data_IF_655010777183
#
_entry.id   IF_655010777183
#
_cell.length_a   1.000
_cell.length_b   1.000
_cell.length_c   1.000
_cell.angle_alpha   90.00
_cell.angle_beta   90.00
_cell.angle_gamma   90.00
#
_symmetry.space_group_name_H-M   'P 1'
#
loop_
_entity.id
_entity.type
_entity.pdbx_description
1 polymer ?
#
# COMPACT_ATOMS: atom_id res chain seq x y z
N UNK A 1 16.95 21.28 9.80
CA UNK A 1 15.97 21.34 10.65
C UNK A 1 15.84 19.81 10.54
N UNK A 2 15.55 18.96 11.74
CA UNK A 2 15.47 17.73 11.40
C UNK A 2 14.45 17.30 12.03
N UNK A 3 13.61 16.33 10.99
CA UNK A 3 12.22 15.88 10.58
C UNK A 3 12.31 14.44 11.51
N UNK A 4 12.57 14.23 12.97
CA UNK A 4 12.31 12.95 13.48
C UNK A 4 11.02 12.59 13.38
N UNK A 5 10.45 11.73 12.86
CA UNK A 5 9.42 11.00 12.31
C UNK A 5 8.86 10.43 13.75
N UNK A 6 7.69 10.87 14.43
CA UNK A 6 6.74 10.71 15.57
C UNK A 6 6.85 9.43 15.90
N UNK A 7 7.18 8.45 16.47
CA UNK A 7 6.69 6.84 17.19
C UNK A 7 5.07 6.94 17.08
N UNK A 8 4.96 5.67 16.17
CA UNK A 8 3.08 5.27 15.70
C UNK A 8 2.74 4.74 17.03
N UNK A 9 1.52 5.47 17.72
CA UNK A 9 0.87 4.84 18.71
C UNK A 9 0.04 3.74 18.68
N UNK A 10 -0.34 2.44 19.13
CA UNK A 10 -0.89 1.28 18.82
C UNK A 10 -2.17 1.75 18.01
N UNK A 11 -2.78 0.73 17.18
CA UNK A 11 -3.76 1.01 16.66
C UNK A 11 -4.91 0.57 17.44
N UNK A 12 -6.07 1.49 17.80
CA UNK A 12 -7.43 1.53 18.63
C UNK A 12 -8.45 1.61 18.14
N UNK A 13 -9.18 0.60 18.07
CA UNK A 13 -10.71 0.63 17.71
C UNK A 13 -11.37 0.28 18.29
N UNK A 14 -12.83 1.67 17.81
CA UNK A 14 -13.99 1.88 18.70
C UNK A 14 -14.75 0.78 18.54
N UNK A 15 -15.73 0.68 19.77
CA UNK A 15 -16.60 -0.37 19.94
C UNK A 15 -17.95 0.18 19.12
N UNK A 16 -17.94 -0.91 17.89
CA UNK A 16 -19.15 -0.62 17.24
C UNK A 16 -20.18 -1.14 18.20
N UNK A 17 -21.44 -0.55 18.07
CA UNK A 17 -22.93 -0.59 18.71
C UNK A 17 -23.81 0.11 17.88
N UNK A 18 -24.50 -0.98 16.97
CA UNK A 18 -25.61 -0.51 16.10
C UNK A 18 -25.40 0.47 14.73
N UNK A 19 -24.22 0.37 14.24
CA UNK A 19 -23.73 1.71 13.26
C UNK A 19 -23.35 2.95 13.44
N UNK A 20 -23.83 3.36 14.50
CA UNK A 20 -22.99 4.27 14.66
C UNK A 20 -22.07 4.47 16.11
N UNK A 21 -20.84 5.69 15.67
CA UNK A 21 -20.05 5.88 16.94
C UNK A 21 -20.74 5.99 17.87
N UNK A 22 -20.60 5.48 19.03
CA UNK A 22 -21.07 5.90 20.34
C UNK A 22 -20.37 6.93 20.89
N UNK A 23 -20.41 8.36 21.20
CA UNK A 23 -19.63 9.49 21.81
C UNK A 23 -19.76 8.97 23.38
N UNK A 24 -18.63 8.88 23.82
CA UNK A 24 -18.45 8.22 25.03
C UNK A 24 -18.33 7.28 25.20
N UNK A 25 -17.71 5.94 24.70
CA UNK A 25 -17.52 4.68 24.96
C UNK A 25 -16.18 4.57 25.47
N UNK A 26 -15.78 4.36 26.77
CA UNK A 26 -14.93 3.61 27.85
C UNK A 26 -14.05 2.32 26.81
N UNK A 27 -12.78 2.42 26.17
CA UNK A 27 -12.70 1.66 25.80
C UNK A 27 -11.73 0.31 26.52
N UNK A 28 -12.65 -1.03 27.00
CA UNK A 28 -12.10 -2.23 27.42
C UNK A 28 -12.28 -3.31 26.53
N UNK A 29 -11.31 -4.29 26.91
CA UNK A 29 -11.33 -5.85 26.43
C UNK A 29 -12.60 -6.30 26.99
N UNK A 30 -13.42 -6.50 26.04
CA UNK A 30 -14.57 -7.95 26.67
C UNK A 30 -14.13 -9.21 26.41
N UNK A 31 -14.00 -9.94 27.22
CA UNK A 31 -13.53 -11.33 27.33
C UNK A 31 -14.55 -12.74 26.39
N UNK A 32 -16.06 -11.75 26.02
CA UNK A 32 -17.08 -12.55 25.34
C UNK A 32 -17.39 -12.19 23.70
N UNK A 33 -16.58 -11.26 23.42
CA UNK A 33 -16.24 -10.89 21.90
C UNK A 33 -15.50 -11.66 21.12
N UNK A 34 -15.90 -12.47 20.25
CA UNK A 34 -14.81 -13.26 19.57
C UNK A 34 -14.09 -11.98 18.69
N UNK A 35 -13.12 -11.66 19.08
CA UNK A 35 -11.77 -10.95 18.21
C UNK A 35 -12.09 -11.87 16.34
N UNK A 36 -12.70 -10.86 15.31
CA UNK A 36 -11.93 -11.47 14.59
C UNK A 36 -10.37 -11.53 14.55
N UNK A 37 -9.76 -13.19 14.16
CA UNK A 37 -8.70 -13.80 14.67
C UNK A 37 -8.09 -14.09 12.86
N UNK A 38 -8.96 -13.70 11.78
CA UNK A 38 -8.92 -13.89 10.51
C UNK A 38 -9.15 -12.89 9.90
N UNK A 39 -7.69 -11.94 9.37
CA UNK A 39 -8.06 -10.59 8.76
C UNK A 39 -7.39 -11.28 6.73
N UNK A 40 -8.51 -11.47 6.10
CA UNK A 40 -7.88 -12.01 4.77
C UNK A 40 -8.17 -10.63 4.02
N UNK A 41 -6.79 -10.54 3.32
CA UNK A 41 -7.00 -9.43 2.43
C UNK A 41 -6.20 -10.22 0.99
N UNK A 42 -7.04 -9.55 -0.47
CA UNK A 42 -6.94 -10.12 -1.45
C UNK A 42 -5.62 -9.16 -1.65
N UNK A 43 -4.39 -10.38 -1.82
CA UNK A 43 -3.42 -9.95 -2.16
C UNK A 43 -2.78 -10.35 -4.01
N UNK A 44 -2.46 -9.01 -4.74
CA UNK A 44 -2.01 -8.87 -6.16
C UNK A 44 -0.58 -9.34 -5.89
N UNK A 45 0.00 -10.23 -5.75
CA UNK A 45 1.46 -10.70 -5.72
C UNK A 45 2.62 -9.59 -6.83
N UNK A 46 2.15 -10.29 -7.78
CA UNK A 46 2.43 -9.69 -9.47
C UNK A 46 2.44 -8.19 -9.34
N UNK A 47 1.17 -7.98 -8.99
CA UNK A 47 0.92 -6.54 -9.25
C UNK A 47 1.92 -6.00 -8.58
N UNK A 48 1.78 -6.26 -6.95
CA UNK A 48 2.91 -5.10 -5.80
C UNK A 48 4.19 -6.05 -6.00
N UNK A 49 4.69 -6.68 -6.71
CA UNK A 49 6.38 -6.78 -7.32
C UNK A 49 6.56 -6.66 -8.54
N UNK A 50 5.76 -6.25 -9.66
CA UNK A 50 5.89 -5.35 -10.68
C UNK A 50 5.89 -3.85 -9.98
N UNK A 51 5.38 -3.42 -9.31
CA UNK A 51 5.01 -2.06 -8.51
C UNK A 51 6.35 -1.21 -7.91
N UNK A 52 6.53 -2.07 -6.79
CA UNK A 52 7.89 -2.42 -6.02
C UNK A 52 9.48 -2.27 -7.06
N UNK A 53 9.24 -2.36 -8.38
CA UNK A 53 10.76 -2.04 -9.11
C UNK A 53 10.70 -0.71 -9.10
N UNK A 54 9.34 0.02 -9.32
CA UNK A 54 9.28 1.52 -9.81
C UNK A 54 9.33 2.26 -8.24
N UNK A 55 9.98 1.14 -7.18
CA UNK A 55 10.34 2.31 -6.06
C UNK A 55 11.11 3.28 -6.01
N UNK A 56 11.44 4.47 -5.90
CA UNK A 56 12.09 5.58 -6.04
C UNK A 56 12.18 6.61 -7.39
N UNK A 57 11.27 6.03 -8.82
CA UNK A 57 10.95 6.38 -9.49
C UNK A 57 9.55 7.14 -10.03
N UNK A 58 10.06 7.94 -11.19
CA UNK A 58 8.40 9.06 -11.02
C UNK A 58 7.59 8.02 -12.21
N UNK A 59 6.27 7.84 -11.71
CA UNK A 59 4.86 6.97 -12.31
C UNK A 59 3.78 7.85 -12.49
N UNK A 60 3.21 7.18 -13.24
CA UNK A 60 1.57 7.51 -13.49
C UNK A 60 0.73 6.24 -12.78
N UNK A 61 0.06 6.81 -11.78
CA UNK A 61 -1.39 6.01 -11.26
C UNK A 61 -2.35 6.47 -12.15
N UNK A 62 -3.29 5.39 -12.21
CA UNK A 62 -4.41 5.80 -12.39
C UNK A 62 -5.56 4.96 -11.74
N UNK A 63 -6.50 5.61 -11.47
CA UNK A 63 -7.27 5.28 -10.47
C UNK A 63 -8.92 5.63 -11.38
N UNK A 64 -10.07 5.20 -10.52
CA UNK A 64 -11.33 5.44 -10.72
C UNK A 64 -11.44 7.26 -11.04
N UNK A 65 -11.11 7.37 -9.83
CA UNK A 65 -11.17 8.95 -10.06
C UNK A 65 -10.62 10.05 -10.97
N UNK A 66 -9.40 9.04 -11.45
CA UNK A 66 -8.41 10.17 -12.40
C UNK A 66 -6.78 9.86 -12.40
N UNK A 67 -5.75 10.41 -12.52
CA UNK A 67 -4.72 9.83 -12.89
C UNK A 67 -3.88 10.83 -12.28
N UNK A 68 -2.88 10.40 -10.75
CA UNK A 68 -1.97 11.17 -10.56
C UNK A 68 -0.42 10.67 -10.70
N UNK A 69 0.23 11.86 -11.26
CA UNK A 69 1.63 11.57 -11.10
C UNK A 69 2.84 11.73 -9.69
N UNK A 70 3.68 11.20 -9.57
CA UNK A 70 4.60 11.55 -8.75
C UNK A 70 5.55 10.62 -8.41
N UNK A 71 6.62 10.63 -7.31
CA UNK A 71 7.93 9.33 -6.90
C UNK A 71 7.30 8.67 -6.47
N UNK A 72 6.86 7.04 -6.55
CA UNK A 72 6.84 6.23 -5.99
C UNK A 72 7.78 6.04 -4.86
N UNK A 73 7.59 6.35 -3.61
CA UNK A 73 8.47 6.17 -2.36
C UNK A 73 8.24 5.22 -1.49
N UNK A 74 7.13 4.11 -1.69
CA UNK A 74 7.24 2.89 -0.68
C UNK A 74 6.09 2.16 -1.12
N UNK A 75 6.15 1.07 -1.40
CA UNK A 75 4.90 -0.31 -1.80
C UNK A 75 5.02 -1.10 -0.59
N UNK A 76 3.45 -1.36 0.32
CA UNK A 76 3.10 -2.17 1.12
C UNK A 76 1.87 -3.11 0.34
N UNK A 77 1.69 -4.12 1.32
CA UNK A 77 0.51 -5.64 0.55
C UNK A 77 -0.67 -4.45 0.01
N UNK A 78 -1.04 -3.40 0.80
CA UNK A 78 -2.36 -3.20 0.59
C UNK A 78 -2.38 -2.00 -0.14
N UNK A 79 -1.34 -1.18 0.46
CA UNK A 79 -1.11 0.72 -0.55
C UNK A 79 -0.10 1.01 -0.60
N UNK A 80 0.10 1.83 -1.31
CA UNK A 80 1.80 2.71 -1.81
C UNK A 80 1.46 4.13 -1.59
N UNK A 81 2.59 4.90 -1.15
CA UNK A 81 2.98 5.57 -1.25
C UNK A 81 3.72 6.81 -2.11
N UNK A 82 3.05 7.33 -2.65
CA UNK A 82 3.57 8.35 -4.15
C UNK A 82 3.22 9.86 -3.05
N UNK A 83 4.53 10.77 -3.85
CA UNK A 83 5.26 12.26 -3.53
C UNK A 83 4.82 12.26 -4.87
N UNK A 84 3.53 13.61 -4.36
CA UNK A 84 3.18 14.86 -5.50
C UNK A 84 2.42 16.01 -4.77
N UNK A 85 3.35 16.83 -5.62
CA UNK A 85 3.15 18.44 -5.06
C UNK A 85 3.48 18.79 -3.90
N UNK A 86 4.75 18.34 -3.62
CA UNK A 86 5.09 18.25 -1.46
C UNK A 86 4.01 17.54 -0.74
N UNK A 87 3.25 16.20 -1.22
CA UNK A 87 2.51 15.40 0.24
C UNK A 87 2.69 13.89 -0.31
N UNK A 88 2.75 13.26 0.49
CA UNK A 88 2.85 11.89 0.73
C UNK A 88 1.16 10.92 0.32
N UNK A 89 1.01 10.86 -0.40
CA UNK A 89 -0.32 10.58 -1.03
C UNK A 89 -0.19 8.51 -0.62
N UNK A 90 -1.05 8.30 0.20
CA UNK A 90 -1.20 6.88 0.64
C UNK A 90 -2.25 6.19 -0.14
N UNK A 91 -2.36 5.57 -1.33
CA UNK A 91 -3.63 5.57 -1.98
C UNK A 91 -3.07 3.21 -2.00
N UNK A 92 -4.50 2.96 -2.00
CA UNK A 92 -4.74 1.63 -1.74
C UNK A 92 -4.56 0.76 -3.43
N UNK A 93 -3.90 -0.01 -2.74
CA UNK A 93 -3.85 -1.00 -4.42
C UNK A 93 -5.49 -1.37 -4.76
N UNK A 94 -6.42 -1.72 -4.66
CA UNK A 94 -7.37 -1.81 -4.41
C UNK A 94 -8.15 -1.10 -5.34
N UNK A 95 -7.87 0.10 -5.05
CA UNK A 95 -8.36 1.24 -6.23
C UNK A 95 -7.13 1.59 -7.56
N UNK A 96 -6.29 1.44 -7.61
CA UNK A 96 -5.42 1.33 -8.38
C UNK A 96 -5.63 0.58 -9.93
N UNK A 97 -6.26 0.99 -10.76
CA UNK A 97 -6.57 0.65 -12.06
C UNK A 97 -5.77 0.44 -12.92
N UNK A 98 -4.46 0.83 -12.92
CA UNK A 98 -3.28 0.68 -13.80
C UNK A 98 -2.02 1.63 -13.33
N UNK A 99 -1.17 1.08 -13.49
CA UNK A 99 0.41 2.40 -13.48
C UNK A 99 1.47 2.23 -14.70
N UNK A 100 1.66 3.29 -14.76
CA UNK A 100 2.88 3.49 -16.14
C UNK A 100 4.04 3.85 -15.53
N UNK A 101 4.75 2.93 -16.55
CA UNK A 101 6.39 3.07 -15.01
C UNK A 101 7.14 3.08 -16.51
N UNK A 102 8.71 3.01 -16.28
CA UNK A 102 9.59 2.95 -17.48
C UNK A 102 9.97 1.46 -17.95
N UNK A 103 10.34 0.86 -18.92
CA UNK A 103 10.07 -0.40 -19.20
C UNK A 103 10.64 -1.39 -18.31
N UNK A 104 10.23 -2.42 -17.62
CA UNK A 104 11.37 -3.42 -16.72
C UNK A 104 11.86 -4.74 -18.39
N UNK A 105 13.15 -4.37 -17.94
CA UNK A 105 13.81 -5.26 -18.93
C UNK A 105 14.36 -6.23 -18.01
N UNK A 106 14.35 -7.32 -18.46
CA UNK A 106 14.80 -8.67 -17.36
C UNK A 106 15.73 -9.05 -18.53
N UNK A 107 17.20 -9.06 -18.10
CA UNK A 107 18.27 -9.58 -18.45
C UNK A 107 18.53 -11.19 -18.45
N UNK A 108 18.29 -11.52 -19.72
CA UNK A 108 18.26 -13.33 -20.09
C UNK A 108 19.54 -13.75 -19.75
N UNK A 109 19.99 -14.59 -19.11
CA UNK A 109 21.25 -15.05 -19.00
C UNK A 109 21.51 -15.35 -19.59
N UNK A 110 22.63 -14.92 -20.75
CA UNK A 110 23.20 -15.12 -21.62
C UNK A 110 23.51 -16.63 -22.28
N UNK A 111 22.81 -17.32 -23.23
CA UNK A 111 22.84 -18.42 -23.57
C UNK A 111 24.16 -19.03 -22.95
N UNK A 112 24.30 -19.68 -22.68
CA UNK A 112 25.53 -20.86 -22.35
C UNK A 112 25.39 -21.43 -23.91
N UNK A 113 26.58 -21.02 -24.64
CA UNK A 113 26.66 -21.99 -25.90
C UNK A 113 26.84 -23.56 -25.22
N UNK A 114 25.90 -23.94 -26.16
CA UNK A 114 25.70 -25.81 -26.47
C UNK A 114 26.74 -25.56 -28.03
N UNK A 115 27.47 -25.75 -28.23
CA UNK A 115 27.96 -26.29 -29.60
C UNK A 115 28.18 -27.57 -29.58
N UNK A 116 27.45 -27.73 -30.86
CA UNK A 116 27.47 -29.21 -31.14
C UNK A 116 29.10 -29.80 -31.33
#
# INVERSE_FOLDING_TARGET
MDETAAPLSPVVQPLQVGYQPAAGTVIGAIPVVPQPHHYGLSYEPVFVDHLSRHTGQQIGVVTTAGRVEGILSGVAVDHIQLNAGGKALHMRIAQIVYFEGLPITYEHPANGGLHP
#
